data_IF_082427947848
#
_entry.id   IF_082427947848
#
_cell.length_a   1.000
_cell.length_b   1.000
_cell.length_c   1.000
_cell.angle_alpha   90.00
_cell.angle_beta   90.00
_cell.angle_gamma   90.00
#
_symmetry.space_group_name_H-M   'P 1'
#
loop_
_entity.id
_entity.type
_entity.pdbx_description
1 polymer ?
#
# COMPACT_ATOMS: atom_id res chain seq x y z
N UNK A 1 -14.87 8.65 5.88
CA UNK A 1 -15.45 8.12 7.40
C UNK A 1 -17.16 7.90 7.39
N UNK A 2 -18.06 9.14 7.55
CA UNK A 2 -19.00 8.48 8.07
C UNK A 2 -20.16 7.46 7.17
N UNK A 3 -19.73 7.86 5.60
CA UNK A 3 -20.15 6.49 4.52
C UNK A 3 -19.77 5.15 4.94
N UNK A 4 -18.18 5.14 4.82
CA UNK A 4 -17.82 3.87 5.77
C UNK A 4 -17.97 3.21 6.98
N UNK A 5 -18.80 4.13 7.98
CA UNK A 5 -19.69 3.77 9.46
C UNK A 5 -21.13 3.47 8.70
N UNK A 6 -21.65 4.23 7.89
CA UNK A 6 -22.73 3.53 7.72
C UNK A 6 -23.23 2.44 6.72
N UNK A 7 -22.25 1.67 5.75
CA UNK A 7 -22.11 1.51 5.17
C UNK A 7 -21.47 0.19 5.20
N UNK A 8 -20.58 -0.32 6.82
CA UNK A 8 -19.39 -1.13 7.25
C UNK A 8 -20.55 -2.76 6.64
N UNK A 9 -21.39 -2.99 7.38
CA UNK A 9 -21.75 -4.18 7.21
C UNK A 9 -22.53 -4.32 5.77
N UNK A 10 -22.56 -3.63 4.63
CA UNK A 10 -22.54 -3.96 2.97
C UNK A 10 -21.96 -4.12 2.39
N UNK A 11 -19.97 -3.88 2.60
CA UNK A 11 -19.19 -4.12 1.81
C UNK A 11 -18.51 -5.32 2.00
N UNK A 12 -17.88 -5.68 1.49
CA UNK A 12 -17.26 -7.21 1.16
C UNK A 12 -16.00 -6.49 2.44
N UNK A 13 -15.11 -5.61 1.60
CA UNK A 13 -13.64 -4.94 2.02
C UNK A 13 -13.76 -3.47 1.89
N UNK A 14 -12.54 -3.01 2.33
CA UNK A 14 -12.63 -1.83 2.39
C UNK A 14 -10.76 -1.19 2.53
N UNK A 15 -10.70 -1.04 1.30
CA UNK A 15 -8.80 -0.77 1.49
C UNK A 15 -8.61 0.78 1.56
N UNK A 16 -7.55 1.04 2.08
CA UNK A 16 -7.30 2.52 3.05
C UNK A 16 -6.04 2.91 2.40
N UNK A 17 -5.70 4.09 1.56
CA UNK A 17 -4.93 4.40 1.05
C UNK A 17 -4.47 5.88 1.63
N UNK A 18 -3.54 6.78 1.25
CA UNK A 18 -3.23 8.31 1.44
C UNK A 18 -2.73 8.61 0.14
N UNK A 19 -3.58 9.70 -0.52
CA UNK A 19 -3.10 10.45 -1.80
C UNK A 19 -2.74 12.01 -1.08
N UNK A 20 -3.14 12.60 -0.68
CA UNK A 20 -2.75 13.65 0.34
C UNK A 20 -1.86 14.15 1.52
N UNK A 21 -0.66 14.71 0.94
CA UNK A 21 -0.36 15.44 2.41
C UNK A 21 -0.64 16.70 2.76
N UNK A 22 0.10 17.84 2.39
CA UNK A 22 -0.28 18.62 3.45
C UNK A 22 -1.52 19.51 2.50
N UNK A 23 -0.98 19.20 1.26
CA UNK A 23 -1.89 20.62 0.52
C UNK A 23 -3.22 19.61 -0.08
N UNK A 24 -4.51 20.25 0.50
CA UNK A 24 -5.70 19.33 -0.14
C UNK A 24 -6.49 19.10 -1.10
N UNK A 25 -5.77 20.01 -1.81
CA UNK A 25 -6.94 20.85 -3.16
C UNK A 25 -5.67 19.87 -4.34
N UNK A 26 -4.62 19.03 -3.93
CA UNK A 26 -3.40 18.41 -4.68
C UNK A 26 -2.62 17.28 -4.00
N UNK A 27 -3.52 16.00 -5.30
CA UNK A 27 -2.74 14.89 -4.85
C UNK A 27 -1.18 14.94 -4.60
N UNK A 28 -0.89 14.14 -3.89
CA UNK A 28 1.29 14.38 -4.68
C UNK A 28 1.51 12.72 -5.05
N UNK A 29 0.38 11.93 -6.09
CA UNK A 29 0.30 10.85 -6.47
C UNK A 29 0.02 11.55 -8.13
N UNK A 30 -0.17 12.45 -8.49
CA UNK A 30 -0.93 13.08 -10.02
C UNK A 30 0.52 13.51 -10.43
N UNK A 31 0.54 12.30 -11.36
CA UNK A 31 1.85 12.47 -12.69
C UNK A 31 1.44 13.31 -13.77
N UNK A 32 2.13 14.25 -14.00
CA UNK A 32 3.54 14.67 -13.51
C UNK A 32 3.16 15.57 -12.33
N UNK A 33 2.15 16.39 -12.62
CA UNK A 33 1.78 17.52 -11.47
C UNK A 33 2.45 17.47 -10.38
N UNK A 34 1.98 16.16 -9.27
CA UNK A 34 2.39 16.07 -7.73
C UNK A 34 3.54 15.81 -7.56
N UNK A 35 4.41 15.78 -8.44
CA UNK A 35 6.15 15.53 -8.37
C UNK A 35 6.72 17.05 -7.67
N UNK A 36 5.80 18.20 -8.48
CA UNK A 36 6.56 19.56 -7.38
C UNK A 36 6.40 19.26 -6.11
N UNK A 37 5.52 18.97 -5.72
CA UNK A 37 5.54 19.10 -4.20
C UNK A 37 6.66 18.49 -3.39
N UNK A 38 7.67 17.77 -3.93
CA UNK A 38 8.76 17.52 -3.50
C UNK A 38 10.04 18.07 -3.77
N UNK A 39 9.96 19.03 -4.81
CA UNK A 39 10.77 19.83 -4.65
C UNK A 39 11.18 21.13 -3.67
N UNK A 40 12.55 20.94 -3.20
CA UNK A 40 13.22 21.79 -2.20
C UNK A 40 13.12 20.96 -0.77
N UNK A 41 12.19 20.15 -0.54
CA UNK A 41 11.92 19.32 0.67
C UNK A 41 12.74 18.20 1.11
N UNK A 42 12.68 18.11 2.43
CA UNK A 42 13.24 17.03 3.01
C UNK A 42 12.67 15.61 2.92
N UNK A 43 12.92 14.36 1.97
CA UNK A 43 12.51 13.77 1.72
C UNK A 43 12.14 12.72 2.93
N UNK A 44 13.09 12.14 3.76
CA UNK A 44 12.87 11.45 4.82
C UNK A 44 11.63 12.27 5.80
N UNK A 45 11.65 13.38 5.80
CA UNK A 45 10.60 13.68 6.95
C UNK A 45 9.18 13.45 5.67
N UNK A 46 8.87 14.25 4.49
CA UNK A 46 7.98 13.60 3.91
C UNK A 46 7.24 12.07 3.74
N UNK A 47 8.06 11.22 3.91
CA UNK A 47 7.99 9.91 4.41
C UNK A 47 7.33 9.36 5.52
N UNK A 48 8.44 10.31 6.64
CA UNK A 48 7.75 9.79 7.99
C UNK A 48 6.18 10.60 7.94
N UNK A 49 5.99 11.77 7.51
CA UNK A 49 4.77 12.67 7.41
C UNK A 49 3.76 11.37 6.64
N UNK A 50 4.05 10.94 5.84
CA UNK A 50 3.37 9.64 5.00
C UNK A 50 2.61 8.51 5.45
N UNK A 51 3.91 8.18 6.71
CA UNK A 51 3.72 7.08 7.09
C UNK A 51 2.87 6.96 8.55
N UNK A 52 2.92 8.22 9.30
CA UNK A 52 2.43 8.55 10.08
C UNK A 52 0.84 9.09 9.74
N UNK A 53 0.25 9.77 8.20
CA UNK A 53 -0.98 9.77 8.13
C UNK A 53 -1.50 7.72 7.75
N UNK A 54 -0.82 7.80 7.34
CA UNK A 54 -1.59 5.75 7.03
C UNK A 54 -1.95 5.50 8.87
N UNK A 55 -0.49 6.02 9.60
CA UNK A 55 -1.01 5.23 11.14
C UNK A 55 -2.42 6.01 11.60
N UNK A 56 -2.02 7.27 11.17
CA UNK A 56 -3.85 7.88 11.70
C UNK A 56 -5.33 7.45 11.06
N UNK A 57 -5.11 6.93 9.34
CA UNK A 57 -6.32 5.95 8.53
C UNK A 57 -6.39 4.67 9.14
N UNK A 58 -5.63 4.18 9.35
CA UNK A 58 -5.28 2.77 10.84
C UNK A 58 -6.26 2.90 11.92
N UNK A 59 -5.50 3.99 12.63
CA UNK A 59 -6.49 4.23 13.85
C UNK A 59 -8.09 4.99 13.91
N UNK A 60 -8.52 4.93 12.49
CA UNK A 60 -10.00 5.06 12.60
C UNK A 60 -10.91 3.42 12.63
N UNK A 61 -9.98 2.69 12.67
CA UNK A 61 -10.78 1.00 12.55
C UNK A 61 -11.57 0.42 11.60
N UNK A 62 -11.52 1.34 10.31
CA UNK A 62 -12.41 1.51 9.06
C UNK A 62 -11.64 0.94 7.86
N UNK A 63 -10.89 0.19 8.16
CA UNK A 63 -10.32 -0.48 6.85
C UNK A 63 -9.85 -2.19 7.05
N UNK A 64 -9.86 -2.71 6.30
CA UNK A 64 -9.32 -4.31 6.17
C UNK A 64 -7.87 -4.34 5.90
N UNK A 65 -7.25 -3.66 4.62
CA UNK A 65 -6.11 -4.11 4.34
C UNK A 65 -5.39 -2.31 3.57
N UNK A 66 -4.23 -1.89 3.51
CA UNK A 66 -3.50 -0.91 3.33
C UNK A 66 -3.03 -0.66 1.57
N UNK A 67 -3.83 0.14 0.66
CA UNK A 67 -3.40 0.28 -0.66
C UNK A 67 -1.89 0.36 -0.88
N UNK A 68 -1.19 0.01 -1.49
CA UNK A 68 -0.08 0.65 -2.16
C UNK A 68 0.94 1.39 -1.39
N UNK A 69 1.07 0.52 -0.16
CA UNK A 69 1.86 1.51 0.98
C UNK A 69 2.95 2.18 1.09
N UNK A 70 3.82 2.11 -0.11
CA UNK A 70 5.07 3.32 -0.06
C UNK A 70 4.88 4.23 -1.08
N UNK A 71 3.31 4.26 -1.42
CA UNK A 71 3.02 5.16 -2.59
C UNK A 71 3.62 6.52 -2.71
N UNK A 72 4.20 7.02 -1.53
CA UNK A 72 4.94 7.94 -1.91
C UNK A 72 6.48 8.37 -2.73
N UNK A 73 7.07 7.08 -2.91
CA UNK A 73 7.77 7.06 -3.86
C UNK A 73 7.41 6.87 -5.02
N UNK A 74 6.50 7.20 -5.17
CA UNK A 74 5.73 7.42 -6.94
C UNK A 74 6.88 8.57 -8.15
N UNK A 75 6.93 9.18 -7.81
CA UNK A 75 7.51 9.77 -8.56
C UNK A 75 9.34 9.45 -8.80
N UNK A 76 9.88 8.41 -8.26
CA UNK A 76 10.67 8.34 -7.51
C UNK A 76 11.70 8.54 -6.76
N UNK A 77 11.35 9.62 -6.16
CA UNK A 77 12.07 10.17 -4.80
C UNK A 77 12.15 9.43 -3.58
N UNK A 78 13.66 9.06 -2.77
CA UNK A 78 13.96 8.09 -1.65
C UNK A 78 14.53 8.85 -0.81
N UNK A 79 14.35 7.89 0.50
CA UNK A 79 14.59 8.60 1.71
C UNK A 79 16.15 8.04 1.69
N UNK A 80 16.74 9.13 2.90
CA UNK A 80 18.05 8.96 2.83
C UNK A 80 18.06 8.39 4.26
N UNK A 81 17.11 7.92 4.94
CA UNK A 81 17.16 7.20 5.95
C UNK A 81 17.29 6.10 5.47
N UNK A 82 17.57 4.73 6.28
CA UNK A 82 16.87 3.49 6.04
C UNK A 82 15.32 2.90 6.27
N UNK A 83 14.60 2.41 5.33
CA UNK A 83 13.36 2.07 5.07
C UNK A 83 12.97 1.84 5.75
N UNK A 84 13.19 0.95 6.89
CA UNK A 84 12.80 -0.04 7.67
C UNK A 84 12.57 1.26 9.20
N UNK A 85 13.90 2.00 9.91
CA UNK A 85 13.23 2.78 10.37
C UNK A 85 12.17 3.47 10.17
N UNK A 86 11.80 4.47 8.87
CA UNK A 86 11.14 4.95 8.81
C UNK A 86 9.25 4.43 8.71
N UNK A 87 9.46 3.30 8.60
CA UNK A 87 7.95 2.11 8.09
C UNK A 87 7.78 0.85 9.38
N UNK A 88 8.78 0.96 10.50
CA UNK A 88 8.95 0.00 11.31
C UNK A 88 7.47 0.20 12.53
N UNK A 89 7.21 1.56 13.17
CA UNK A 89 5.91 1.29 13.33
C UNK A 89 4.72 1.27 12.94
N UNK A 90 5.05 1.72 11.56
CA UNK A 90 3.77 1.52 11.21
C UNK A 90 3.23 0.14 10.57
N UNK A 91 4.07 -0.83 10.03
CA UNK A 91 4.19 -2.31 10.68
C UNK A 91 3.52 -2.73 11.57
N UNK A 92 4.14 -2.75 13.14
CA UNK A 92 3.45 -2.63 14.20
C UNK A 92 2.29 -2.29 14.75
N UNK A 93 1.57 -1.38 13.95
CA UNK A 93 0.61 -0.63 14.00
C UNK A 93 -0.69 -1.78 13.06
N UNK A 94 -0.35 -2.22 11.49
CA UNK A 94 -1.09 -2.84 10.62
C UNK A 94 -1.17 -3.93 11.43
N UNK A 95 -0.16 -4.72 12.04
CA UNK A 95 -0.08 -6.12 12.85
C UNK A 95 -0.59 -6.21 13.89
N UNK A 96 -0.91 -5.37 14.34
CA UNK A 96 -1.60 -5.03 16.06
C UNK A 96 -2.89 -4.91 15.53
N UNK A 97 -3.33 -4.40 14.61
CA UNK A 97 -4.60 -4.29 14.00
C UNK A 97 -5.20 -5.23 13.25
N UNK A 98 -4.30 -6.65 13.29
CA UNK A 98 -4.77 -7.65 12.04
C UNK A 98 -5.43 -6.80 10.33
N UNK A 99 -4.38 -6.23 9.85
CA UNK A 99 -4.98 -5.72 8.62
C UNK A 99 -3.63 -5.98 7.51
N UNK A 100 -4.24 -5.89 6.29
CA UNK A 100 -2.93 -6.77 4.93
C UNK A 100 -2.56 -5.63 4.53
N UNK A 101 -1.80 -6.11 4.00
CA UNK A 101 -1.06 -4.94 2.76
C UNK A 101 -1.60 -5.16 1.35
N UNK A 102 -1.46 -4.36 0.54
CA UNK A 102 -1.77 -4.65 -0.68
C UNK A 102 -0.08 -4.83 -1.50
N UNK A 103 -0.40 -6.00 -2.85
CA UNK A 103 0.67 -6.08 -3.62
C UNK A 103 0.21 -5.24 -4.59
N UNK A 104 0.69 -4.12 -4.77
CA UNK A 104 0.04 -3.36 -6.33
C UNK A 104 0.94 -3.19 -7.32
N UNK A 105 0.43 -3.94 -8.18
CA UNK A 105 1.43 -4.05 -9.73
C UNK A 105 1.43 -2.66 -10.33
N UNK A 106 0.39 -1.27 -10.19
CA UNK A 106 0.13 -0.02 -10.34
C UNK A 106 1.53 0.47 -10.61
N UNK A 107 2.70 0.09 -9.67
CA UNK A 107 3.72 0.89 -9.14
C UNK A 107 4.71 0.67 -10.66
N UNK A 108 4.58 -0.14 -11.03
CA UNK A 108 5.67 -0.76 -12.66
C UNK A 108 4.72 -0.05 -14.33
N UNK A 109 3.57 0.73 -13.77
CA UNK A 109 3.50 1.41 -14.47
C UNK A 109 3.27 2.83 -14.09
N UNK A 110 4.26 3.67 -13.26
CA UNK A 110 4.31 4.78 -12.56
C UNK A 110 5.50 5.34 -13.08
N UNK A 111 6.40 6.58 -13.26
CA UNK A 111 7.42 6.91 -12.57
C UNK A 111 8.75 5.92 -12.21
N UNK A 112 8.39 5.63 -10.89
CA UNK A 112 8.93 4.87 -10.08
C UNK A 112 9.35 3.73 -10.35
N UNK A 113 8.65 2.66 -11.12
CA UNK A 113 8.59 1.42 -12.22
C UNK A 113 8.57 0.32 -11.08
N UNK A 114 8.51 0.27 -10.07
CA UNK A 114 8.35 -0.78 -8.96
C UNK A 114 7.16 -1.30 -8.44
N UNK A 115 7.00 -2.47 -7.70
CA UNK A 115 6.23 -3.08 -6.33
C UNK A 115 5.68 -2.20 -6.00
N UNK A 116 4.15 -1.61 -5.57
CA UNK A 116 4.18 -1.22 -3.91
C UNK A 116 3.44 -2.41 -3.10
N UNK A 117 4.10 -2.57 -2.27
CA UNK A 117 5.26 -1.77 -1.43
C UNK A 117 6.56 -2.18 -2.22
N UNK A 118 7.81 -1.62 -2.01
CA UNK A 118 8.81 -2.14 -2.20
C UNK A 118 9.78 -3.20 -1.33
N UNK A 119 10.20 -4.03 -1.94
CA UNK A 119 11.02 -5.25 -1.41
C UNK A 119 11.29 -5.30 0.09
N UNK A 120 12.18 -4.32 0.52
CA UNK A 120 12.64 -4.29 1.84
C UNK A 120 11.23 -4.22 2.66
N UNK A 121 10.27 -3.60 2.42
CA UNK A 121 9.25 -3.14 3.21
C UNK A 121 8.22 -4.85 3.06
N UNK A 122 8.11 -5.60 2.40
CA UNK A 122 7.17 -6.72 1.66
C UNK A 122 7.97 -7.75 2.76
N UNK A 123 9.81 -7.73 2.71
CA UNK A 123 10.57 -8.67 3.80
C UNK A 123 10.34 -8.74 5.06
N UNK A 124 10.16 -7.13 5.69
CA UNK A 124 9.68 -6.76 6.98
C UNK A 124 8.67 -6.69 7.22
N UNK A 125 7.44 -7.22 6.52
CA UNK A 125 5.74 -7.41 6.87
C UNK A 125 5.69 -8.58 6.59
N UNK A 126 6.83 -9.78 6.12
CA UNK A 126 6.49 -10.57 6.07
C UNK A 126 7.53 -11.56 7.36
N UNK A 127 8.90 -10.61 8.05
CA UNK A 127 8.73 -10.85 8.92
C UNK A 127 8.01 -10.89 10.60
N UNK A 128 6.97 -10.08 10.37
CA UNK A 128 5.92 -9.40 11.58
C UNK A 128 5.02 -10.61 11.15
N UNK A 129 4.76 -11.06 9.95
CA UNK A 129 3.55 -11.57 10.01
C UNK A 129 2.53 -11.01 9.14
N UNK A 130 2.44 -10.39 8.87
CA UNK A 130 1.83 -9.83 8.04
C UNK A 130 1.36 -10.02 6.86
N UNK A 131 -0.43 -10.50 6.44
CA UNK A 131 -0.92 -10.83 5.39
C UNK A 131 -0.88 -10.16 4.51
N UNK A 132 -0.76 -10.49 2.56
CA UNK A 132 -0.60 -9.47 1.92
C UNK A 132 -2.10 -9.74 1.15
N UNK A 133 -2.82 -8.73 0.09
CA UNK A 133 -3.60 -9.05 -0.89
C UNK A 133 -3.05 -8.58 -2.01
N UNK A 134 -3.28 -8.60 -3.35
CA UNK A 134 -3.11 -8.72 -4.69
C UNK A 134 -3.82 -7.38 -5.16
N UNK A 135 -3.20 -6.38 -6.04
CA UNK A 135 -4.29 -5.52 -7.16
C UNK A 135 -3.22 -5.25 -8.26
N UNK A 136 -3.80 -5.01 -9.09
CA UNK A 136 -3.52 -4.13 -10.42
C UNK A 136 -3.59 -2.71 -10.33
N UNK A 137 -4.65 -2.29 -10.06
CA UNK A 137 -5.01 -0.55 -9.19
C UNK A 137 -5.46 -0.16 -10.97
N UNK A 138 -6.55 -1.11 -11.57
CA UNK A 138 -6.68 -1.09 -12.98
C UNK A 138 -8.17 0.24 -13.15
N UNK A 139 -7.51 1.26 -13.88
CA UNK A 139 -8.26 2.33 -13.83
C UNK A 139 -8.83 1.98 -15.52
N UNK A 140 -9.17 1.08 -16.18
CA UNK A 140 -9.37 0.31 -17.21
C UNK A 140 -9.53 -1.11 -17.55
N UNK A 141 -10.21 -1.54 -18.50
CA UNK A 141 -10.66 -2.99 -18.57
C UNK A 141 -9.24 -4.08 -19.07
N UNK A 142 -8.10 -3.08 -19.88
CA UNK A 142 -7.04 -3.35 -20.64
C UNK A 142 -5.84 -3.54 -19.04
N UNK A 143 -6.03 -2.83 -18.20
CA UNK A 143 -5.03 -2.83 -16.64
C UNK A 143 -5.51 -3.95 -15.74
N UNK A 144 -6.56 -4.59 -16.02
CA UNK A 144 -7.15 -5.64 -14.91
C UNK A 144 -6.13 -6.94 -15.20
N UNK A 145 -5.85 -7.58 -13.88
CA UNK A 145 -4.96 -8.29 -13.86
C UNK A 145 -3.30 -7.66 -14.66
N UNK A 146 -3.14 -6.30 -15.08
CA UNK A 146 -1.80 -6.47 -15.76
C UNK A 146 -0.62 -6.47 -14.87
N UNK A 147 0.42 -6.78 -15.01
CA UNK A 147 2.02 -7.65 -14.79
C UNK A 147 1.34 -8.45 -13.78
N UNK A 148 0.48 -9.67 -13.90
CA UNK A 148 0.26 -10.50 -12.29
C UNK A 148 1.23 -12.02 -12.81
N UNK A 149 1.70 -11.91 -14.32
CA UNK A 149 2.44 -12.93 -14.24
C UNK A 149 4.13 -12.49 -13.71
N UNK A 150 4.19 -11.26 -13.84
CA UNK A 150 5.38 -10.80 -12.97
C UNK A 150 5.49 -10.34 -11.41
N UNK A 151 3.96 -10.17 -10.88
CA UNK A 151 4.13 -10.41 -9.22
C UNK A 151 4.07 -11.99 -9.28
N UNK A 152 3.22 -13.16 -9.94
CA UNK A 152 4.06 -14.30 -9.16
C UNK A 152 5.17 -14.73 -9.11
N UNK A 153 5.83 -14.22 -10.26
CA UNK A 153 7.46 -14.37 -10.11
C UNK A 153 7.54 -14.04 -9.03
N UNK A 154 7.76 -12.68 -8.91
CA UNK A 154 8.34 -12.14 -7.80
C UNK A 154 7.86 -12.57 -5.97
N UNK A 155 6.64 -12.79 -6.03
CA UNK A 155 6.12 -13.44 -4.77
C UNK A 155 6.65 -15.16 -4.50
N UNK A 156 6.93 -15.63 -6.02
CA UNK A 156 7.65 -16.52 -5.75
C UNK A 156 8.90 -16.33 -5.03
N UNK A 157 9.57 -15.76 -5.36
CA UNK A 157 10.92 -15.61 -4.86
C UNK A 157 11.08 -15.07 -3.60
N UNK A 158 9.94 -14.01 -3.24
CA UNK A 158 10.04 -13.92 -2.06
C UNK A 158 9.80 -14.96 -0.97
N UNK A 159 9.41 -16.11 -1.75
CA UNK A 159 8.37 -16.96 -0.69
C UNK A 159 7.23 -17.07 0.02
N UNK A 160 6.22 -15.45 -0.99
CA UNK A 160 4.90 -15.70 -0.35
C UNK A 160 4.41 -16.96 -0.87
N UNK A 161 3.55 -17.68 0.19
CA UNK A 161 2.86 -18.96 -0.59
C UNK A 161 1.09 -18.80 -0.77
N UNK A 162 0.72 -17.70 -0.32
CA UNK A 162 -0.36 -17.46 0.23
C UNK A 162 -0.97 -15.83 0.35
N UNK A 163 -1.87 -15.53 -0.05
CA UNK A 163 -2.73 -14.01 -0.21
C UNK A 163 -4.12 -14.20 0.36
N UNK A 164 -4.43 -13.14 0.69
CA UNK A 164 -6.04 -13.21 1.53
C UNK A 164 -6.58 -12.31 0.62
N UNK A 165 -8.29 -12.76 0.76
CA UNK A 165 -9.60 -12.22 0.16
C UNK A 165 -10.27 -11.96 1.56
N UNK A 166 -11.37 -11.10 1.30
CA UNK A 166 -11.96 -10.70 2.05
C UNK A 166 -13.53 -10.90 1.50
N UNK A 167 -14.41 -11.20 2.15
CA UNK A 167 -16.06 -11.41 1.62
C UNK A 167 -16.62 -10.97 3.71
N UNK A 168 -17.38 -9.89 3.21
CA UNK A 168 -18.21 -9.52 5.19
C UNK A 168 -17.44 -8.47 5.63
N UNK A 169 -16.20 -8.27 5.23
CA UNK A 169 -14.79 -7.98 6.33
C UNK A 169 -13.98 -9.26 6.88
N UNK A 170 -14.54 -10.86 6.74
CA UNK A 170 -13.98 -11.40 6.76
C UNK A 170 -13.21 -12.38 6.07
N UNK A 171 -11.66 -11.64 6.50
CA UNK A 171 -10.63 -12.22 5.65
C UNK A 171 -10.16 -13.85 5.83
N UNK A 172 -10.54 -14.69 4.27
CA UNK A 172 -9.42 -15.72 4.29
C UNK A 172 -8.26 -15.97 3.45
N UNK A 173 -7.55 -17.10 3.63
CA UNK A 173 -6.45 -17.21 2.99
C UNK A 173 -6.68 -18.57 1.69
N UNK A 174 -6.11 -18.04 0.85
CA UNK A 174 -5.84 -18.92 -0.69
C UNK A 174 -4.21 -19.08 -0.94
N UNK A 175 -4.02 -20.00 -0.94
CA UNK A 175 -2.94 -20.79 -1.56
C UNK A 175 -2.83 -20.49 -2.69
N UNK A 176 -1.38 -19.86 -2.92
CA UNK A 176 -1.08 -19.52 -4.25
C UNK A 176 -0.46 -20.86 -5.13
N UNK A 177 -0.98 -21.16 -6.25
CA UNK A 177 -0.47 -22.37 -7.34
C UNK A 177 0.79 -21.28 -7.98
N UNK A 178 2.05 -21.56 -7.50
CA UNK A 178 3.25 -20.86 -8.00
C UNK A 178 4.17 -21.42 -8.26
#
# INVERSE_FOLDING_TARGET
>A
RKWIEKNWDKLDFVLGSVHFLERADQMFDSVPDGASQFEGRNIDEMYANYFCRLRELISTGLVDSLAHLDLIKIHGHRPTEDIGTLVNETLEFIHRRNLAIELSTAGWRKPVNELYPSDPIIELAMEIGIPFTTASDAHSHVQLGGNFAKLAHKMAELGIRKVCIFENHKRAEVALQL
#
